data_IF_675538038200
#
_entry.id   IF_675538038200
#
_cell.length_a   1.000
_cell.length_b   1.000
_cell.length_c   1.000
_cell.angle_alpha   90.00
_cell.angle_beta   90.00
_cell.angle_gamma   90.00
#
_symmetry.space_group_name_H-M   'P 1'
#
loop_
_entity.id
_entity.type
_entity.pdbx_description
1 polymer ?
#
# COMPACT_ATOMS: atom_id res chain seq x y z
N UNK A 1 -16.00 -0.67 -2.42
CA UNK A 1 -16.77 -0.05 -1.61
C UNK A 1 -15.63 -0.24 -0.23
N UNK A 2 -14.94 -1.07 0.28
CA UNK A 2 -13.94 -1.00 1.19
C UNK A 2 -13.08 0.20 1.08
N UNK A 3 -12.85 0.04 -0.11
CA UNK A 3 -11.93 1.84 -0.55
C UNK A 3 -12.17 3.08 0.14
N UNK A 4 -13.56 3.00 -0.43
CA UNK A 4 -14.42 4.51 0.26
C UNK A 4 -14.82 4.51 1.62
N UNK A 5 -15.14 3.28 2.53
CA UNK A 5 -14.80 3.17 3.88
C UNK A 5 -13.37 3.40 4.56
N UNK A 6 -12.09 3.31 3.85
CA UNK A 6 -11.61 3.71 4.29
C UNK A 6 -10.91 5.29 4.07
N UNK A 7 -11.41 5.64 3.44
CA UNK A 7 -11.57 7.26 2.78
C UNK A 7 -12.34 8.07 3.83
N UNK A 8 -13.63 7.12 4.05
CA UNK A 8 -14.35 7.88 4.79
C UNK A 8 -13.85 7.95 6.26
N UNK A 9 -13.51 6.80 6.76
CA UNK A 9 -13.21 6.81 8.47
C UNK A 9 -12.30 7.54 9.02
N UNK A 10 -10.80 7.20 7.27
CA UNK A 10 -9.59 8.22 7.43
C UNK A 10 -9.82 9.62 7.65
N UNK A 11 -10.98 10.38 6.82
CA UNK A 11 -11.40 11.74 6.82
C UNK A 11 -12.26 12.16 7.67
N UNK A 12 -12.34 11.80 8.81
CA UNK A 12 -13.70 11.73 9.82
C UNK A 12 -14.75 11.74 9.18
N UNK A 13 -15.35 11.56 8.22
CA UNK A 13 -16.43 11.41 7.60
C UNK A 13 -16.20 12.49 6.73
N UNK A 14 -15.16 12.84 6.07
CA UNK A 14 -15.23 13.54 4.79
C UNK A 14 -14.76 15.34 5.50
N UNK A 15 -14.70 15.03 6.49
CA UNK A 15 -14.55 16.40 7.66
C UNK A 15 -12.76 17.22 6.72
N UNK A 16 -11.89 16.37 7.04
CA UNK A 16 -10.40 16.61 6.62
C UNK A 16 -9.89 16.05 5.47
N UNK A 17 -10.94 16.35 4.60
CA UNK A 17 -10.50 15.48 2.91
C UNK A 17 -10.26 16.91 2.46
N UNK A 18 -9.12 16.82 1.69
CA UNK A 18 -8.35 17.71 1.13
C UNK A 18 -9.09 17.66 -0.46
N UNK A 19 -9.87 18.95 -1.04
CA UNK A 19 -10.58 18.84 -2.47
C UNK A 19 -8.97 18.50 -3.46
N UNK A 20 -7.92 19.28 -3.26
CA UNK A 20 -6.76 19.34 -4.15
C UNK A 20 -6.61 17.80 -4.74
N UNK A 21 -6.43 16.92 -3.76
CA UNK A 21 -6.18 15.33 -3.34
C UNK A 21 -7.70 14.72 -4.05
N UNK A 22 -8.74 15.62 -4.48
CA UNK A 22 -10.00 14.35 -5.39
C UNK A 22 -9.34 13.97 -6.39
N UNK A 23 -8.72 14.55 -7.42
CA UNK A 23 -7.49 13.63 -8.51
C UNK A 23 -6.96 12.43 -8.38
N UNK A 24 -6.55 12.62 -7.19
CA UNK A 24 -5.62 11.30 -6.86
C UNK A 24 -6.89 10.34 -6.31
N UNK A 25 -7.60 10.24 -5.33
CA UNK A 25 -8.60 9.89 -4.92
C UNK A 25 -9.28 8.89 -6.05
N UNK A 26 -9.62 9.89 -7.33
CA UNK A 26 -10.51 9.16 -8.04
C UNK A 26 -9.08 8.01 -9.14
N UNK A 27 -7.84 8.82 -9.50
CA UNK A 27 -6.98 8.10 -9.76
C UNK A 27 -6.60 6.35 -8.91
N UNK A 28 -7.25 6.79 -7.57
CA UNK A 28 -6.66 5.27 -6.68
C UNK A 28 -7.80 4.45 -6.93
N UNK A 29 -8.95 5.38 -6.97
CA UNK A 29 -9.96 3.65 -7.24
C UNK A 29 -10.04 3.24 -8.52
N UNK A 30 -9.70 3.94 -9.49
CA UNK A 30 -9.54 3.01 -10.94
C UNK A 30 -8.43 2.14 -10.86
N UNK A 31 -7.04 2.64 -10.13
CA UNK A 31 -6.18 1.64 -10.60
C UNK A 31 -6.35 0.51 -9.30
N UNK A 32 -7.08 0.50 -8.39
CA UNK A 32 -7.81 -0.28 -7.42
C UNK A 32 -8.49 -1.61 -8.34
N UNK A 33 -9.55 -0.57 -9.24
CA UNK A 33 -10.41 -1.36 -9.92
C UNK A 33 -9.81 -2.06 -10.84
N UNK A 34 -8.98 -1.63 -11.85
CA UNK A 34 -8.16 -2.37 -12.61
C UNK A 34 -7.09 -3.02 -12.19
N UNK A 35 -6.06 -2.71 -11.00
CA UNK A 35 -5.50 -4.26 -10.55
C UNK A 35 -6.58 -5.48 -10.35
N UNK A 36 -7.35 -4.94 -9.58
CA UNK A 36 -8.17 -6.04 -8.94
C UNK A 36 -9.31 -6.94 -10.16
N UNK A 37 -10.02 -6.01 -11.24
CA UNK A 37 -10.15 -6.45 -12.16
C UNK A 37 -9.18 -7.42 -13.15
N UNK A 38 -8.34 -7.02 -13.10
CA UNK A 38 -6.90 -7.81 -14.13
C UNK A 38 -6.57 -9.23 -13.39
N UNK A 39 -6.45 -9.05 -12.17
CA UNK A 39 -6.14 -9.88 -10.96
C UNK A 39 -6.80 -11.00 -11.00
N UNK A 40 -8.84 -10.78 -11.06
CA UNK A 40 -9.84 -11.77 -10.91
C UNK A 40 -10.09 -12.43 -12.39
N UNK A 41 -9.96 -11.51 -13.49
CA UNK A 41 -9.62 -12.59 -15.02
C UNK A 41 -8.30 -13.46 -14.41
N UNK A 42 -7.36 -12.66 -14.62
CA UNK A 42 -6.31 -13.85 -14.22
C UNK A 42 -6.18 -14.79 -13.44
N UNK A 43 -6.92 -15.11 -12.48
CA UNK A 43 -7.18 -16.44 -11.32
C UNK A 43 -8.14 -17.39 -12.05
N UNK A 44 -9.33 -16.68 -13.19
CA UNK A 44 -10.08 -17.73 -13.83
C UNK A 44 -9.76 -18.40 -14.60
N UNK A 45 -8.48 -18.45 -15.45
CA UNK A 45 -7.50 -18.65 -16.43
C UNK A 45 -7.31 -20.18 -15.83
N UNK A 46 -7.76 -21.33 -16.48
CA UNK A 46 -7.08 -22.99 -16.40
C UNK A 46 -6.22 -23.07 -15.11
N UNK A 47 -5.05 -22.38 -15.95
CA UNK A 47 -3.16 -22.82 -15.23
C UNK A 47 -3.31 -22.32 -13.80
N UNK A 48 -3.85 -20.82 -13.90
CA UNK A 48 -3.41 -20.20 -12.77
C UNK A 48 -4.75 -20.27 -11.53
N UNK A 49 -5.89 -20.94 -12.02
CA UNK A 49 -6.83 -21.15 -10.93
C UNK A 49 -6.41 -23.01 -10.21
N UNK A 50 -5.68 -23.96 -11.50
CA UNK A 50 -5.06 -24.64 -10.61
C UNK A 50 -4.12 -24.33 -9.52
N UNK A 51 -3.15 -23.44 -10.15
CA UNK A 51 -2.01 -23.05 -8.87
C UNK A 51 -2.86 -22.81 -7.57
N UNK A 52 -3.64 -21.80 -8.24
CA UNK A 52 -4.28 -21.08 -6.90
C UNK A 52 -4.94 -21.69 -5.79
N UNK A 53 -5.87 -22.82 -6.13
CA UNK A 53 -6.04 -24.02 -5.58
C UNK A 53 -5.48 -24.79 -5.14
N UNK A 54 -4.18 -25.12 -5.32
CA UNK A 54 -3.19 -26.27 -5.11
C UNK A 54 -2.19 -24.84 -3.89
N UNK A 55 -2.42 -23.63 -4.00
CA UNK A 55 -1.42 -23.01 -3.05
C UNK A 55 -2.51 -22.61 -1.72
N UNK A 56 -3.48 -22.96 -2.17
CA UNK A 56 -4.59 -22.85 -0.93
C UNK A 56 -4.53 -23.63 -0.09
N UNK A 57 -4.90 -25.19 -0.91
CA UNK A 57 -4.56 -26.79 -0.17
C UNK A 57 -4.11 -26.66 0.89
N UNK A 58 -2.32 -26.22 0.36
CA UNK A 58 -1.34 -26.07 1.06
C UNK A 58 -1.04 -25.51 2.29
N UNK A 59 -1.76 -23.87 2.10
CA UNK A 59 -1.86 -22.97 2.91
C UNK A 59 -2.54 -23.73 4.40
N UNK A 60 -3.32 -23.87 4.31
CA UNK A 60 -5.25 -24.42 4.59
C UNK A 60 -4.99 -25.82 5.26
N UNK A 61 -3.85 -26.77 4.73
CA UNK A 61 -3.35 -27.84 5.54
C UNK A 61 -3.30 -27.90 7.07
N UNK A 62 -4.29 -28.54 8.04
CA UNK A 62 -4.26 -28.49 8.97
C UNK A 62 -2.86 -29.30 9.81
N UNK A 63 -2.18 -28.08 10.77
CA UNK A 63 -1.41 -28.67 11.56
C UNK A 63 0.59 -28.47 11.02
N UNK A 64 0.33 -27.48 9.69
CA UNK A 64 1.29 -26.28 9.70
C UNK A 64 0.95 -25.17 9.55
N UNK A 65 -0.43 -24.30 9.83
CA UNK A 65 -0.24 -22.85 9.06
C UNK A 65 0.49 -21.93 10.04
N UNK A 66 1.08 -22.01 11.14
CA UNK A 66 1.95 -21.10 11.37
C UNK A 66 3.47 -21.29 10.49
N UNK A 67 3.87 -22.38 10.69
CA UNK A 67 5.02 -22.61 9.63
C UNK A 67 4.73 -22.28 7.82
N UNK A 68 3.73 -22.20 7.68
CA UNK A 68 3.67 -21.73 6.05
C UNK A 68 3.11 -20.15 6.48
N UNK A 69 2.74 -19.63 7.00
CA UNK A 69 3.13 -17.98 7.44
C UNK A 69 4.41 -17.96 7.54
N UNK A 70 5.04 -18.27 8.54
CA UNK A 70 6.84 -17.83 8.42
C UNK A 70 7.52 -17.58 6.82
N UNK A 71 6.92 -18.98 6.59
CA UNK A 71 7.63 -19.57 5.21
C UNK A 71 6.98 -18.74 3.78
N UNK A 72 6.00 -18.14 3.82
CA UNK A 72 5.49 -16.91 3.22
C UNK A 72 5.99 -15.81 3.48
N UNK A 73 6.46 -15.23 4.84
CA UNK A 73 6.70 -13.92 4.88
C UNK A 73 8.46 -14.38 4.49
N UNK A 74 8.97 -15.21 4.40
CA UNK A 74 10.41 -15.80 4.09
C UNK A 74 10.33 -15.62 2.78
N UNK A 75 9.11 -16.14 2.15
CA UNK A 75 9.01 -15.82 0.44
C UNK A 75 8.99 -14.49 0.00
N UNK A 76 8.47 -13.88 0.97
CA UNK A 76 7.86 -12.04 0.18
C UNK A 76 8.93 -11.57 0.60
N UNK A 77 10.07 -11.38 1.48
CA UNK A 77 11.07 -11.13 2.19
C UNK A 77 12.82 -11.24 0.76
N UNK A 78 12.38 -12.43 0.81
CA UNK A 78 13.39 -13.09 -0.36
C UNK A 78 13.27 -12.89 -1.84
N UNK A 79 11.75 -13.43 -2.49
CA UNK A 79 11.51 -12.86 -4.05
C UNK A 79 11.14 -11.13 -3.95
N UNK A 80 10.38 -10.77 -2.81
CA UNK A 80 9.59 -9.70 -3.22
C UNK A 80 10.45 -8.26 -3.05
N UNK A 81 10.74 -8.19 -1.99
CA UNK A 81 11.63 -7.35 -1.00
C UNK A 81 12.82 -7.33 -1.45
N UNK A 82 13.66 -8.02 -1.19
CA UNK A 82 15.21 -8.23 -1.27
C UNK A 82 15.54 -8.65 -3.08
N UNK A 83 14.45 -9.34 -3.67
CA UNK A 83 14.78 -9.59 -5.20
C UNK A 83 15.74 -10.57 -5.20
N UNK A 84 16.62 -11.10 -4.48
CA UNK A 84 18.15 -11.82 -4.09
C UNK A 84 18.33 -12.91 -5.71
N UNK A 85 17.19 -13.30 -6.29
CA UNK A 85 17.56 -13.41 -8.11
C UNK A 85 18.19 -12.67 -9.09
N UNK A 86 18.11 -11.07 -8.53
CA UNK A 86 18.35 -10.10 -9.84
C UNK A 86 20.05 -10.30 -9.15
N UNK A 87 19.99 -9.78 -7.67
CA UNK A 87 21.40 -9.81 -6.89
C UNK A 87 22.43 -11.17 -7.65
N UNK A 88 21.97 -12.11 -7.40
CA UNK A 88 22.63 -13.39 -8.58
C UNK A 88 23.53 -13.17 -9.78
N UNK A 89 22.83 -12.71 -10.15
CA UNK A 89 22.65 -12.01 -12.27
C UNK A 89 23.38 -10.83 -12.00
N UNK A 90 23.13 -9.70 -11.56
CA UNK A 90 24.09 -8.74 -11.41
C UNK A 90 23.41 -7.86 -10.75
N UNK A 91 24.85 -7.48 -9.93
CA UNK A 91 24.54 -6.16 -8.74
C UNK A 91 24.09 -4.83 -8.88
N UNK A 92 24.52 -4.47 -10.03
CA UNK A 92 23.96 -2.86 -10.27
C UNK A 92 22.42 -2.95 -10.97
N UNK A 93 22.29 -3.99 -12.08
CA UNK A 93 20.71 -3.72 -11.84
C UNK A 93 19.65 -4.25 -11.22
N UNK A 94 20.60 -4.72 -9.63
CA UNK A 94 19.89 -5.51 -8.84
C UNK A 94 19.54 -3.84 -7.82
N UNK A 95 20.36 -3.09 -7.73
CA UNK A 95 20.37 -1.94 -6.91
C UNK A 95 19.65 -1.16 -7.83
N UNK A 96 19.44 -0.55 -9.48
CA UNK A 96 18.69 -0.10 -10.06
C UNK A 96 17.10 -0.64 -9.37
N UNK A 97 16.90 -1.74 -9.60
CA UNK A 97 15.37 -2.56 -9.01
C UNK A 97 15.10 -1.80 -7.79
N UNK A 98 16.06 -2.15 -6.67
CA UNK A 98 15.42 -1.71 -5.38
C UNK A 98 15.54 -0.35 -5.16
N UNK A 99 15.90 0.64 -5.89
CA UNK A 99 15.66 2.28 -5.77
C UNK A 99 14.38 2.37 -6.71
N UNK A 100 13.91 2.36 -7.10
CA UNK A 100 12.69 1.78 -8.21
C UNK A 100 12.32 1.28 -7.04
N UNK A 101 11.64 -0.16 -6.75
CA UNK A 101 10.66 -0.14 -6.05
C UNK A 101 10.43 -0.16 -4.64
N UNK A 102 11.78 0.48 -4.11
CA UNK A 102 11.58 1.11 -2.23
C UNK A 102 10.70 2.61 -2.97
N UNK A 103 11.10 3.01 -4.26
CA UNK A 103 10.97 5.10 -4.33
C UNK A 103 9.19 4.79 -4.46
N UNK A 104 8.73 3.57 -5.44
CA UNK A 104 7.62 3.33 -5.82
C UNK A 104 6.62 3.15 -4.31
N UNK A 105 7.33 2.32 -3.09
CA UNK A 105 6.90 1.58 -1.92
C UNK A 105 6.43 2.87 -1.04
N UNK A 106 7.81 3.62 -1.06
CA UNK A 106 7.79 5.16 -0.55
C UNK A 106 6.40 6.07 -0.61
N UNK A 107 6.61 6.60 -2.21
CA UNK A 107 5.47 7.10 -2.64
C UNK A 107 4.50 6.65 -2.60
N UNK A 108 3.92 5.48 -2.84
CA UNK A 108 2.74 4.84 -2.32
C UNK A 108 2.43 5.10 -0.85
N UNK A 109 3.27 5.05 0.26
CA UNK A 109 3.22 5.58 1.65
C UNK A 109 2.90 6.40 1.83
N UNK A 110 3.34 7.72 1.52
CA UNK A 110 2.97 8.94 1.13
C UNK A 110 1.90 9.72 0.98
N UNK A 111 1.53 9.16 -0.68
CA UNK A 111 0.54 9.66 -1.08
C UNK A 111 -0.92 8.96 -0.87
N UNK A 112 -0.89 7.80 -0.76
CA UNK A 112 -2.36 6.93 0.08
C UNK A 112 -2.63 7.97 1.30
N UNK A 113 -1.81 7.87 2.46
CA UNK A 113 -2.95 8.32 3.33
C UNK A 113 -2.61 9.66 3.30
N UNK A 114 -2.27 10.56 2.76
CA UNK A 114 -2.76 12.13 2.64
C UNK A 114 -4.34 11.79 1.64
N UNK A 115 -3.95 11.11 0.42
CA UNK A 115 -5.00 11.07 -0.24
C UNK A 115 -6.65 10.46 0.41
N UNK A 116 -6.68 9.93 1.52
CA UNK A 116 -7.67 8.93 2.55
C UNK A 116 -7.56 9.66 3.56
N UNK A 117 -6.68 10.95 3.20
CA UNK A 117 -6.96 12.10 5.10
C UNK A 117 -6.70 11.66 6.27
N UNK A 118 -5.84 9.84 6.53
CA UNK A 118 -5.51 9.54 7.51
C UNK A 118 -4.28 10.77 7.69
N UNK A 119 -3.12 11.28 6.62
CA UNK A 119 -2.54 12.31 7.29
C UNK A 119 -3.33 13.53 7.00
N UNK A 120 -3.29 15.01 7.91
CA UNK A 120 -3.92 16.00 7.39
C UNK A 120 -3.05 16.97 7.82
N UNK A 121 -3.00 18.33 7.50
CA UNK A 121 -1.95 19.39 8.08
C UNK A 121 -2.82 20.66 8.39
N UNK A 122 -2.74 21.23 9.82
CA UNK A 122 -3.53 22.19 10.13
C UNK A 122 -2.49 23.44 10.45
N UNK A 123 -3.22 24.68 10.33
CA UNK A 123 -1.97 26.09 10.57
C UNK A 123 -2.86 26.14 11.80
N UNK A 124 -1.75 26.03 12.83
CA UNK A 124 -1.69 26.59 14.45
C UNK A 124 -1.75 27.91 14.36
N UNK A 125 -3.01 28.68 14.26
CA UNK A 125 -3.24 30.27 14.65
C UNK A 125 -3.08 31.53 13.29
N UNK A 126 -3.80 32.27 13.55
CA UNK A 126 -3.91 33.30 12.55
C UNK A 126 -2.70 33.55 12.09
N UNK A 127 -1.79 32.61 12.18
CA UNK A 127 -0.04 33.05 11.70
C UNK A 127 0.24 32.73 10.95
N UNK A 128 0.21 32.44 9.78
CA UNK A 128 0.76 30.90 9.03
C UNK A 128 2.28 30.14 8.93
N UNK A 129 2.80 30.26 9.77
CA UNK A 129 4.06 30.22 10.02
C UNK A 129 3.97 28.53 10.76
N UNK A 130 3.31 28.27 11.43
CA UNK A 130 2.96 26.90 12.36
C UNK A 130 1.98 25.83 11.92
N UNK A 131 2.57 24.79 11.31
CA UNK A 131 1.78 23.88 10.54
C UNK A 131 1.71 22.42 12.35
N UNK A 132 0.34 21.93 12.19
CA UNK A 132 0.41 20.43 13.02
C UNK A 132 0.04 19.73 12.03
N UNK A 133 1.05 18.40 12.04
CA UNK A 133 0.31 17.39 11.08
C UNK A 133 -0.76 16.35 12.16
N UNK A 134 -1.73 15.95 11.99
CA UNK A 134 -2.95 15.25 12.52
C UNK A 134 -2.43 13.58 11.55
N UNK A 135 -2.40 12.32 12.60
CA UNK A 135 -2.32 10.91 11.75
C UNK A 135 -3.46 10.64 12.25
N UNK A 136 -4.63 10.43 11.85
CA UNK A 136 -5.71 9.54 12.03
C UNK A 136 -6.84 10.62 13.26
N UNK A 137 -6.29 11.96 13.16
CA UNK A 137 -6.65 13.09 14.22
C UNK A 137 -6.11 13.13 15.52
N UNK A 138 -5.17 12.39 15.42
CA UNK A 138 -4.18 12.54 16.51
C UNK A 138 -2.74 13.70 16.10
N UNK A 139 -2.48 14.39 16.81
CA UNK A 139 -1.49 15.58 16.59
C UNK A 139 -0.56 14.64 16.83
N UNK A 140 0.86 14.46 15.56
CA UNK A 140 1.71 13.70 15.97
C UNK A 140 3.16 14.93 15.85
N UNK A 141 3.12 15.91 15.64
CA UNK A 141 4.23 16.73 15.16
C UNK A 141 3.54 18.54 14.77
N UNK A 142 4.53 18.99 15.67
CA UNK A 142 4.77 20.57 15.24
C UNK A 142 5.59 20.98 13.86
N UNK A 143 5.38 21.45 12.23
CA UNK A 143 6.75 22.11 11.78
C UNK A 143 6.14 23.87 11.81
N UNK A 144 7.20 24.64 11.43
CA UNK A 144 7.60 25.81 11.34
C UNK A 144 7.61 25.62 9.59
N UNK A 145 6.95 26.98 8.91
CA UNK A 145 7.25 26.87 7.65
C UNK A 145 8.57 27.62 6.99
#
# INVERSE_FOLDING_TARGET
>A
MVLLVLVYLGSGGLKWFDAALAGYLVGVVLAVFATVYRYLIWIQRPPTAMLSRRGWQSFRRSGSRGKNVVGLGGLVVTNLLTQGFIRRRSTSRWAAHQLVFWGCILAGLVTFPLTFGWVHFESVGQTGGRYEAFLFGVGSGTFEA
#
